data_IF_905228691885
#
_entry.id   IF_905228691885
#
_cell.length_a   1.000
_cell.length_b   1.000
_cell.length_c   1.000
_cell.angle_alpha   90.00
_cell.angle_beta   90.00
_cell.angle_gamma   90.00
#
_symmetry.space_group_name_H-M   'P 1'
#
loop_
_entity.id
_entity.type
_entity.pdbx_description
1 polymer ?
#
# COMPACT_ATOMS: atom_id res chain seq x y z
N UNK A 1 20.47 -39.02 -35.17
CA UNK A 1 20.37 -38.06 -34.50
C UNK A 1 19.47 -37.01 -33.85
N UNK A 2 18.88 -36.77 -33.93
CA UNK A 2 17.40 -35.56 -33.70
C UNK A 2 16.90 -35.11 -32.96
N UNK A 3 17.38 -35.90 -31.21
CA UNK A 3 16.72 -35.76 -29.81
C UNK A 3 17.02 -33.96 -29.39
N UNK A 4 18.00 -33.12 -30.14
CA UNK A 4 18.27 -32.25 -29.42
C UNK A 4 16.96 -31.45 -30.08
N UNK A 5 16.29 -31.04 -30.88
CA UNK A 5 15.44 -30.17 -31.64
C UNK A 5 14.16 -30.18 -30.65
N UNK A 6 13.25 -31.43 -30.26
CA UNK A 6 12.46 -31.56 -29.84
C UNK A 6 12.59 -31.09 -28.10
N UNK A 7 13.65 -31.38 -27.11
CA UNK A 7 14.11 -30.58 -25.80
C UNK A 7 14.06 -29.24 -25.71
N UNK A 8 14.41 -28.21 -27.13
CA UNK A 8 14.62 -26.92 -27.13
C UNK A 8 12.97 -26.39 -27.30
N UNK A 9 12.16 -27.28 -27.92
CA UNK A 9 10.63 -26.82 -28.81
C UNK A 9 9.87 -27.04 -26.93
N UNK A 10 10.19 -28.15 -26.52
CA UNK A 10 9.37 -28.40 -25.44
C UNK A 10 9.60 -27.13 -24.35
N UNK A 11 11.10 -26.79 -23.74
CA UNK A 11 11.15 -25.59 -23.20
C UNK A 11 10.49 -24.55 -23.65
N UNK A 12 10.78 -24.08 -24.64
CA UNK A 12 10.26 -22.67 -25.20
C UNK A 12 8.58 -22.48 -24.80
N UNK A 13 7.92 -24.11 -25.39
CA UNK A 13 7.13 -24.08 -25.12
C UNK A 13 6.12 -24.14 -23.22
N UNK A 14 6.57 -24.86 -22.46
CA UNK A 14 6.86 -24.17 -21.15
C UNK A 14 7.04 -23.00 -20.58
N UNK A 15 8.10 -22.64 -21.38
CA UNK A 15 7.98 -20.95 -20.50
C UNK A 15 7.05 -19.86 -21.32
N UNK A 16 6.68 -19.83 -22.33
CA UNK A 16 5.41 -19.53 -22.54
C UNK A 16 4.26 -19.69 -22.14
N UNK A 17 3.94 -21.00 -21.97
CA UNK A 17 2.49 -21.25 -20.98
C UNK A 17 3.23 -20.67 -19.14
N UNK A 18 3.77 -20.83 -18.70
CA UNK A 18 4.26 -19.98 -17.42
C UNK A 18 3.87 -18.57 -17.88
N UNK A 19 4.38 -17.96 -18.73
CA UNK A 19 4.47 -16.22 -19.63
C UNK A 19 3.16 -16.25 -19.42
N UNK A 20 2.10 -16.66 -19.96
CA UNK A 20 0.64 -17.02 -19.68
C UNK A 20 -0.58 -16.47 -18.52
N UNK A 21 0.44 -17.73 -17.84
CA UNK A 21 -0.29 -17.66 -16.70
C UNK A 21 0.48 -16.89 -15.60
N UNK A 22 1.53 -16.41 -15.43
CA UNK A 22 2.27 -15.48 -15.18
C UNK A 22 1.46 -13.62 -15.22
N UNK A 23 1.01 -13.45 -16.39
CA UNK A 23 0.24 -12.44 -16.93
C UNK A 23 -0.98 -12.47 -16.61
N UNK A 24 -1.73 -13.37 -16.56
CA UNK A 24 -3.11 -13.70 -15.83
C UNK A 24 -2.83 -12.95 -14.43
N UNK A 25 -1.84 -13.59 -13.20
CA UNK A 25 -1.90 -13.21 -11.83
C UNK A 25 -1.44 -11.67 -11.69
N UNK A 26 -0.69 -11.51 -12.84
CA UNK A 26 -0.34 -9.81 -12.75
C UNK A 26 -1.26 -9.11 -12.64
N UNK A 27 -2.51 -9.44 -13.71
CA UNK A 27 -3.47 -8.72 -13.73
C UNK A 27 -4.70 -8.66 -12.63
N UNK A 28 -4.74 -10.06 -12.29
CA UNK A 28 -5.45 -10.02 -11.05
C UNK A 28 -5.39 -9.31 -9.53
N UNK A 29 -3.90 -9.08 -9.82
CA UNK A 29 -3.19 -8.19 -8.79
C UNK A 29 -3.25 -7.30 -9.32
N UNK A 30 -3.12 -6.35 -10.47
CA UNK A 30 -3.34 -5.30 -10.40
C UNK A 30 -4.96 -4.92 -9.96
N UNK A 31 -5.73 -5.64 -10.38
CA UNK A 31 -7.08 -5.19 -10.21
C UNK A 31 -7.24 -5.19 -8.77
N UNK A 32 -6.89 -5.86 -7.89
CA UNK A 32 -6.79 -6.16 -6.23
C UNK A 32 -6.31 -4.87 -5.70
N UNK A 33 -4.87 -4.46 -6.53
CA UNK A 33 -4.09 -3.37 -5.57
C UNK A 33 -4.99 -2.07 -5.97
N UNK A 34 -5.63 -2.07 -7.37
CA UNK A 34 -6.46 -0.74 -7.93
C UNK A 34 -7.94 -0.34 -6.64
N UNK A 35 -8.56 -2.14 -6.45
CA UNK A 35 -9.78 -2.28 -5.55
C UNK A 35 -9.45 -1.79 -4.05
N UNK A 36 -7.96 -1.75 -3.45
CA UNK A 36 -7.79 -1.67 -2.38
C UNK A 36 -7.23 -0.50 -1.93
N UNK A 37 -6.51 -0.18 -3.21
CA UNK A 37 -6.63 1.69 -3.18
C UNK A 37 -7.40 2.52 -3.24
N UNK A 38 -8.94 2.02 -3.95
CA UNK A 38 -10.04 3.10 -3.24
C UNK A 38 -10.51 2.75 -2.49
N UNK A 39 -10.74 1.85 -2.04
CA UNK A 39 -10.87 1.02 -0.54
C UNK A 39 -10.31 2.17 0.39
N UNK A 40 -8.68 2.65 -0.08
CA UNK A 40 -8.10 3.46 1.40
C UNK A 40 -8.69 5.08 0.81
N UNK A 41 -8.80 5.17 -0.09
CA UNK A 41 -9.47 6.71 -0.83
C UNK A 41 -10.59 7.04 -0.01
N UNK A 42 -11.82 5.77 -0.04
CA UNK A 42 -12.78 5.95 0.24
C UNK A 42 -13.11 6.36 2.17
N UNK A 43 -11.70 5.67 2.33
CA UNK A 43 -11.31 5.60 4.46
C UNK A 43 -11.51 6.54 4.92
N UNK A 44 -10.06 7.39 3.49
CA UNK A 44 -9.57 8.73 3.57
C UNK A 44 -10.87 9.45 4.26
N UNK A 45 -11.74 9.40 2.96
CA UNK A 45 -12.52 10.59 2.94
C UNK A 45 -13.57 10.80 3.57
N UNK A 46 -13.97 9.68 4.58
CA UNK A 46 -14.87 9.14 5.28
C UNK A 46 -14.48 9.58 6.72
N UNK A 47 -12.89 9.41 6.88
CA UNK A 47 -12.10 9.85 8.17
C UNK A 47 -11.85 11.28 8.61
N UNK A 48 -11.52 12.02 7.40
CA UNK A 48 -11.37 13.38 7.21
C UNK A 48 -13.08 13.94 7.57
N UNK A 49 -13.99 13.21 6.80
CA UNK A 49 -15.73 13.87 6.57
C UNK A 49 -15.97 13.83 8.63
N UNK A 50 -15.85 12.42 9.10
CA UNK A 50 -15.92 12.35 10.36
C UNK A 50 -15.25 13.59 11.49
N UNK A 51 -14.43 13.84 10.73
CA UNK A 51 -13.21 14.18 12.05
C UNK A 51 -13.73 16.08 12.23
N UNK A 52 -13.90 16.70 10.74
CA UNK A 52 -14.05 18.02 10.26
C UNK A 52 -15.91 17.87 10.43
N UNK A 53 -16.63 17.02 10.80
CA UNK A 53 -17.82 16.89 11.19
C UNK A 53 -18.81 17.51 9.64
N UNK A 54 -18.27 17.20 8.47
CA UNK A 54 -18.70 17.53 7.15
C UNK A 54 -19.68 16.21 6.86
N UNK A 55 -20.95 17.14 6.72
CA UNK A 55 -22.56 16.34 6.57
C UNK A 55 -22.90 15.81 7.86
N UNK A 56 -23.73 14.61 7.42
CA UNK A 56 -24.58 14.30 8.82
C UNK A 56 -24.20 12.67 8.89
N UNK A 57 -22.71 12.91 8.42
CA UNK A 57 -21.98 11.44 8.69
C UNK A 57 -22.44 10.94 9.64
N UNK A 58 -22.26 11.75 10.93
CA UNK A 58 -22.01 11.17 12.60
C UNK A 58 -23.20 10.42 12.41
N UNK A 59 -24.68 11.18 12.12
CA UNK A 59 -25.98 10.75 12.66
C UNK A 59 -26.19 9.94 11.45
N UNK A 60 -25.75 9.44 10.36
CA UNK A 60 -26.06 8.42 9.61
C UNK A 60 -25.49 7.52 10.08
N UNK A 61 -23.73 7.18 10.65
CA UNK A 61 -23.51 6.03 11.47
C UNK A 61 -24.37 5.80 13.15
N UNK A 62 -24.72 6.86 13.52
CA UNK A 62 -25.55 6.66 15.04
C UNK A 62 -26.72 5.60 14.46
N UNK A 63 -27.50 6.44 13.17
CA UNK A 63 -28.90 5.76 12.87
C UNK A 63 -28.72 4.01 12.03
N UNK A 64 -27.02 3.92 11.82
CA UNK A 64 -26.67 2.74 11.32
C UNK A 64 -26.54 1.19 12.37
N UNK A 65 -25.62 1.87 13.57
CA UNK A 65 -25.55 1.53 14.53
C UNK A 65 -27.33 1.21 15.99
N UNK A 66 -28.14 1.73 15.15
CA UNK A 66 -29.06 1.68 15.59
C UNK A 66 -29.00 2.40 17.73
N UNK A 67 -27.87 3.27 17.71
CA UNK A 67 -27.55 4.40 18.72
C UNK A 67 -28.67 5.35 18.46
N UNK A 68 -29.10 5.89 19.75
CA UNK A 68 -29.47 6.70 19.94
C UNK A 68 -28.57 8.45 19.89
N UNK A 69 -27.88 8.13 20.14
CA UNK A 69 -26.35 9.12 19.67
C UNK A 69 -25.58 8.52 19.26
N UNK A 70 -24.65 9.35 19.15
CA UNK A 70 -23.16 8.75 17.80
C UNK A 70 -22.21 8.59 19.12
N UNK A 71 -21.77 7.34 19.01
CA UNK A 71 -20.29 6.93 20.25
C UNK A 71 -19.74 6.96 19.37
N UNK A 72 -18.44 7.58 19.55
CA UNK A 72 -16.99 7.91 18.83
C UNK A 72 -16.11 6.64 19.43
N UNK A 73 -16.46 6.33 20.61
CA UNK A 73 -15.90 4.76 21.02
C UNK A 73 -16.11 3.93 20.26
N UNK A 74 -17.05 3.20 19.69
CA UNK A 74 -17.88 2.04 19.26
C UNK A 74 -17.55 2.70 17.88
N UNK A 75 -17.53 3.30 17.65
CA UNK A 75 -16.70 3.82 15.63
C UNK A 75 -15.78 3.74 16.10
N UNK A 76 -14.88 4.28 16.65
CA UNK A 76 -13.55 4.03 16.76
C UNK A 76 -12.78 2.87 16.35
N UNK A 77 -13.71 1.73 17.92
CA UNK A 77 -13.09 0.79 17.83
C UNK A 77 -13.54 -0.49 17.09
N UNK A 78 -14.22 -0.02 15.96
CA UNK A 78 -14.98 -0.54 14.44
C UNK A 78 -14.17 -0.33 13.52
N UNK A 79 -13.80 0.78 13.34
CA UNK A 79 -13.17 1.53 12.17
C UNK A 79 -11.69 1.09 12.65
N UNK A 80 -11.26 1.09 13.31
CA UNK A 80 -9.56 0.92 13.40
C UNK A 80 -8.60 -0.35 12.90
N UNK A 81 -9.78 -1.80 13.62
CA UNK A 81 -9.55 -2.83 12.73
C UNK A 81 -9.68 -2.77 11.21
N UNK A 82 -10.69 -1.99 10.39
CA UNK A 82 -10.69 -2.08 9.13
C UNK A 82 -9.71 -1.25 8.66
N UNK A 83 -9.37 0.25 9.11
CA UNK A 83 -7.93 0.63 8.41
C UNK A 83 -6.61 0.00 8.58
N UNK A 84 -6.74 -0.59 9.53
CA UNK A 84 -5.08 -1.61 9.85
C UNK A 84 -5.50 -2.83 9.12
N UNK A 85 -6.64 -3.78 8.73
CA UNK A 85 -6.49 -4.75 7.63
C UNK A 85 -6.20 -4.09 5.82
N UNK A 86 -7.05 -2.96 5.79
CA UNK A 86 -6.89 -2.55 4.73
C UNK A 86 -5.45 -2.41 4.34
N UNK A 87 -4.70 -1.46 5.43
CA UNK A 87 -3.19 -1.09 5.11
C UNK A 87 -2.49 -2.21 5.20
N UNK A 88 -2.92 -3.46 5.94
CA UNK A 88 -1.74 -4.62 5.74
C UNK A 88 -2.28 -5.73 4.77
N UNK A 89 -2.97 -5.40 4.11
CA UNK A 89 -3.69 -6.01 3.01
C UNK A 89 -3.19 -5.33 1.74
N UNK A 90 -2.88 -3.91 1.50
CA UNK A 90 -2.26 -3.14 0.77
C UNK A 90 -0.76 -3.66 0.50
N UNK A 91 -0.23 -3.75 2.17
CA UNK A 91 1.54 -3.75 1.75
C UNK A 91 2.20 -5.61 0.95
N UNK A 92 0.64 -6.15 2.06
CA UNK A 92 0.76 -7.79 0.86
C UNK A 92 0.88 -8.05 -0.59
N UNK A 93 -0.70 -6.84 -1.28
CA UNK A 93 -0.33 -7.49 -2.74
C UNK A 93 0.61 -6.71 -3.19
N UNK A 94 0.87 -5.46 -2.84
CA UNK A 94 2.49 -4.42 -3.44
C UNK A 94 3.29 -5.71 -3.54
N UNK A 95 4.10 -5.59 -2.16
CA UNK A 95 4.72 -7.46 -2.28
C UNK A 95 3.99 -8.35 -3.63
N UNK A 96 3.46 -8.85 -3.36
CA UNK A 96 3.21 -10.48 -4.37
C UNK A 96 2.79 -9.64 -5.58
N UNK A 97 2.33 -8.30 -6.06
CA UNK A 97 2.67 -7.79 -7.56
C UNK A 97 3.83 -7.36 -7.92
N UNK A 98 5.00 -6.66 -7.07
CA UNK A 98 6.57 -6.91 -7.51
C UNK A 98 6.94 -8.08 -7.50
N UNK A 99 7.00 -9.37 -6.72
CA UNK A 99 7.41 -10.59 -7.27
C UNK A 99 7.04 -11.26 -8.43
N UNK A 100 6.03 -11.03 -8.49
CA UNK A 100 5.08 -11.72 -9.92
C UNK A 100 5.77 -10.91 -11.01
N UNK A 101 5.87 -9.40 -11.13
CA UNK A 101 6.76 -8.61 -12.16
C UNK A 101 7.72 -9.54 -12.42
N UNK A 102 8.47 -9.67 -11.31
CA UNK A 102 10.10 -10.15 -11.41
C UNK A 102 10.35 -11.38 -11.93
N UNK A 103 9.29 -12.03 -12.00
CA UNK A 103 9.08 -13.34 -12.24
C UNK A 103 9.02 -12.96 -13.84
N UNK A 104 7.78 -12.71 -13.99
CA UNK A 104 7.74 -12.00 -15.50
C UNK A 104 8.67 -11.35 -16.22
N UNK A 105 9.85 -10.75 -15.64
CA UNK A 105 11.25 -10.22 -15.96
C UNK A 105 12.32 -11.22 -16.48
N UNK A 106 12.41 -12.17 -15.52
CA UNK A 106 13.02 -13.92 -15.47
C UNK A 106 12.23 -14.59 -16.69
N UNK A 107 11.54 -14.40 -16.75
CA UNK A 107 10.79 -15.54 -17.84
C UNK A 107 10.86 -14.87 -19.15
N UNK A 108 10.69 -13.55 -19.28
CA UNK A 108 10.71 -12.83 -20.38
C UNK A 108 12.48 -12.68 -21.22
N UNK A 109 13.22 -12.90 -19.80
CA UNK A 109 14.56 -12.49 -20.15
C UNK A 109 15.10 -14.37 -20.94
N UNK A 110 14.71 -15.28 -20.46
CA UNK A 110 14.93 -16.86 -20.79
C UNK A 110 14.13 -16.87 -21.86
N UNK A 111 13.23 -16.27 -22.15
CA UNK A 111 12.45 -16.68 -23.63
C UNK A 111 12.72 -15.96 -24.92
N UNK A 112 13.31 -14.86 -24.58
CA UNK A 112 13.88 -13.50 -25.44
C UNK A 112 15.66 -13.69 -25.58
N UNK A 113 16.55 -14.29 -24.48
CA UNK A 113 17.79 -14.35 -24.14
C UNK A 113 18.65 -13.20 -24.88
N UNK A 114 18.90 -13.10 -25.34
CA UNK A 114 20.36 -11.80 -25.80
C UNK A 114 19.47 -11.18 -26.41
N UNK A 115 18.24 -10.86 -26.81
CA UNK A 115 17.10 -10.09 -27.76
C UNK A 115 16.78 -9.23 -26.87
N UNK A 116 16.36 -9.40 -25.31
CA UNK A 116 15.72 -9.00 -24.02
C UNK A 116 16.27 -7.76 -23.65
N UNK A 117 17.53 -7.14 -24.00
CA UNK A 117 18.26 -6.09 -23.65
C UNK A 117 17.86 -5.10 -25.12
N UNK A 118 17.93 -5.76 -26.23
CA UNK A 118 17.88 -4.91 -27.21
C UNK A 118 15.74 -5.15 -27.86
N UNK A 119 15.01 -5.10 -27.51
CA UNK A 119 13.76 -4.79 -27.31
C UNK A 119 13.29 -4.22 -26.33
N UNK A 120 12.83 -3.40 -26.87
CA UNK A 120 11.94 -2.28 -25.69
C UNK A 120 10.81 -3.24 -25.25
N UNK A 121 10.80 -3.56 -24.26
CA UNK A 121 10.02 -4.52 -23.61
C UNK A 121 8.95 -3.67 -22.88
N UNK A 122 9.35 -2.34 -22.83
CA UNK A 122 8.14 -0.98 -22.14
C UNK A 122 6.45 -1.12 -22.55
N UNK A 123 6.37 -1.63 -23.45
CA UNK A 123 4.93 -1.85 -23.58
C UNK A 123 4.64 -3.38 -23.22
N UNK A 124 5.35 -3.95 -23.10
CA UNK A 124 4.76 -5.54 -22.20
C UNK A 124 4.39 -4.72 -20.42
N UNK A 125 5.12 -3.99 -20.02
CA UNK A 125 5.24 -3.11 -18.80
C UNK A 125 3.76 -2.44 -18.39
N UNK A 126 2.90 -1.80 -19.50
CA UNK A 126 1.90 -1.15 -19.59
C UNK A 126 0.49 -1.75 -18.87
N UNK A 127 0.97 -0.69 -17.66
CA UNK A 127 -0.43 -1.26 -16.47
C UNK A 127 -1.82 -0.31 -16.85
N UNK A 128 -2.78 -0.68 -16.83
CA UNK A 128 -4.25 0.24 -16.53
C UNK A 128 -4.23 0.55 -15.68
N UNK A 129 -4.09 0.08 -14.44
CA UNK A 129 -4.02 0.57 -12.67
C UNK A 129 -3.75 2.10 -12.97
N UNK A 130 -4.18 2.75 -11.89
CA UNK A 130 -3.35 3.83 -11.83
C UNK A 130 -1.75 3.40 -10.50
N UNK A 131 -2.50 2.37 -9.40
CA UNK A 131 -1.46 2.02 -8.49
C UNK A 131 -0.13 1.27 -9.31
N UNK A 132 -0.71 0.47 -9.94
CA UNK A 132 0.60 -0.53 -11.01
C UNK A 132 1.44 0.23 -11.20
N UNK A 133 0.96 1.11 -12.05
CA UNK A 133 2.06 2.05 -12.85
C UNK A 133 2.55 3.30 -11.98
N UNK A 134 2.36 3.30 -11.11
CA UNK A 134 3.22 4.26 -9.76
C UNK A 134 4.55 3.19 -9.78
N UNK A 135 4.30 1.88 -9.32
CA UNK A 135 5.26 1.12 -9.30
C UNK A 135 6.13 0.75 -10.83
N UNK A 136 5.71 0.98 -11.74
CA UNK A 136 5.86 0.53 -13.02
C UNK A 136 7.17 1.20 -13.30
N UNK A 137 6.86 2.94 -13.50
CA UNK A 137 7.96 3.65 -14.24
C UNK A 137 8.62 4.13 -13.09
N UNK A 138 9.94 4.56 -13.08
CA UNK A 138 10.99 5.29 -12.37
C UNK A 138 10.53 6.53 -12.82
N UNK A 139 10.11 7.35 -11.76
CA UNK A 139 9.84 8.76 -12.42
C UNK A 139 8.39 9.40 -12.06
N UNK A 140 7.29 8.27 -11.99
CA UNK A 140 5.57 8.74 -11.54
C UNK A 140 5.62 9.57 -10.34
N UNK A 141 6.60 10.12 -9.77
CA UNK A 141 6.34 10.67 -8.49
C UNK A 141 5.10 11.20 -8.11
N UNK A 142 3.99 11.83 -8.80
CA UNK A 142 3.29 11.85 -8.61
C UNK A 142 1.96 11.46 -8.09
N UNK A 143 1.75 10.47 -8.90
CA UNK A 143 1.43 8.83 -8.35
C UNK A 143 1.48 8.11 -7.24
N UNK A 144 3.22 7.97 -6.66
CA UNK A 144 3.29 7.85 -5.86
C UNK A 144 2.95 8.87 -4.29
N UNK A 145 2.92 9.88 -4.43
CA UNK A 145 2.44 10.93 -3.95
C UNK A 145 1.38 11.06 -3.81
N UNK A 146 0.00 11.27 -4.90
CA UNK A 146 -1.10 10.95 -4.50
C UNK A 146 -1.73 9.60 -3.51
N UNK A 147 -1.05 8.09 -3.87
CA UNK A 147 -1.12 7.33 -3.26
C UNK A 147 -0.72 7.25 -1.72
N UNK A 148 0.75 8.26 -1.07
CA UNK A 148 1.09 8.33 -0.24
C UNK A 148 0.51 9.13 0.50
N UNK A 149 -0.18 10.01 0.24
CA UNK A 149 -1.24 11.13 0.88
C UNK A 149 -2.59 10.26 1.12
N UNK A 150 -3.11 9.94 0.45
CA UNK A 150 -4.00 9.17 0.36
C UNK A 150 -4.46 7.49 1.49
N UNK A 151 -3.15 6.68 1.63
CA UNK A 151 -2.96 6.02 2.65
C UNK A 151 -2.94 6.55 3.84
N UNK A 152 -1.89 7.60 4.04
CA UNK A 152 -1.65 8.11 4.69
C UNK A 152 -2.83 9.09 5.41
N UNK A 153 -3.63 9.85 5.19
CA UNK A 153 -4.82 10.69 5.61
C UNK A 153 -5.98 9.82 5.96
N UNK A 154 -5.87 8.37 5.67
CA UNK A 154 -6.58 7.47 5.93
C UNK A 154 -5.79 6.95 7.44
N UNK A 155 -5.08 6.70 7.37
CA UNK A 155 -4.11 6.01 8.89
C UNK A 155 -4.50 7.06 9.97
N UNK A 156 -4.04 8.57 9.22
CA UNK A 156 -3.95 9.75 10.53
C UNK A 156 -5.36 10.09 11.03
N UNK A 157 -6.52 9.25 10.08
CA UNK A 157 -7.77 9.75 10.53
C UNK A 157 -7.91 8.88 11.56
N UNK A 158 -7.95 7.51 11.51
CA UNK A 158 -8.10 6.27 11.87
C UNK A 158 -7.56 6.72 13.12
N UNK A 159 -6.21 6.98 13.35
CA UNK A 159 -5.68 7.54 14.96
C UNK A 159 -6.45 8.35 15.33
N UNK A 160 -6.48 9.18 15.01
CA UNK A 160 -7.26 10.72 15.70
C UNK A 160 -8.79 10.07 15.71
N UNK A 161 -9.06 9.64 15.11
CA UNK A 161 -10.70 9.19 16.32
C UNK A 161 -10.91 8.26 17.11
N UNK A 162 -9.45 7.57 17.77
CA UNK A 162 -9.45 6.40 18.56
C UNK A 162 -8.67 7.33 19.55
N UNK A 163 -7.83 8.64 19.18
CA UNK A 163 -7.36 9.45 19.96
C UNK A 163 -8.71 10.29 20.79
N UNK A 164 -9.24 10.95 19.94
CA UNK A 164 -10.06 11.64 20.15
C UNK A 164 -11.54 11.23 20.90
N UNK A 165 -11.92 9.43 20.39
CA UNK A 165 -12.73 8.78 21.13
C UNK A 165 -12.18 8.61 22.83
N UNK A 166 -11.42 7.89 22.77
CA UNK A 166 -10.61 7.41 24.18
C UNK A 166 -10.29 8.32 25.39
N UNK A 167 -10.02 9.78 24.71
CA UNK A 167 -9.83 11.13 25.56
C UNK A 167 -8.18 10.88 26.35
N UNK A 168 -7.64 10.25 24.77
CA UNK A 168 -6.08 9.59 25.16
C UNK A 168 -4.78 10.91 25.52
N UNK A 169 -4.60 11.52 26.45
CA UNK A 169 -3.51 12.17 26.78
C UNK A 169 -2.17 12.52 26.40
N UNK A 170 -2.15 13.74 26.01
CA UNK A 170 -1.05 14.44 25.14
C UNK A 170 0.72 13.58 25.38
N UNK A 171 0.41 13.07 26.79
CA UNK A 171 2.07 12.26 27.04
C UNK A 171 1.93 10.61 26.47
N UNK A 172 0.41 10.01 25.88
CA UNK A 172 0.41 8.99 25.38
C UNK A 172 0.61 8.90 23.94
N UNK A 173 0.44 10.32 23.38
CA UNK A 173 0.78 10.77 21.73
C UNK A 173 2.60 10.61 21.64
N UNK A 174 2.93 11.57 22.47
CA UNK A 174 4.48 11.69 23.08
C UNK A 174 4.76 10.23 23.06
N UNK A 175 4.33 8.92 23.65
CA UNK A 175 5.06 7.92 23.63
C UNK A 175 5.24 7.06 22.75
N UNK A 176 4.01 7.39 22.04
CA UNK A 176 3.64 6.70 20.33
C UNK A 176 4.32 6.63 19.52
N UNK A 177 4.96 8.43 19.16
CA UNK A 177 5.94 9.24 18.75
C UNK A 177 7.13 8.88 18.85
N UNK A 178 7.19 8.78 20.06
CA UNK A 178 8.86 8.08 20.10
C UNK A 178 9.10 7.01 20.20
N UNK A 179 7.87 6.27 20.53
CA UNK A 179 8.10 4.59 19.95
C UNK A 179 8.79 4.25 18.61
N UNK A 180 7.61 5.18 17.87
CA UNK A 180 8.06 5.04 16.65
C UNK A 180 9.08 5.61 16.27
N UNK A 181 9.72 6.59 16.19
CA UNK A 181 11.17 7.17 15.93
C UNK A 181 11.88 6.17 16.33
N UNK A 182 11.64 5.68 17.87
CA UNK A 182 12.78 4.50 17.75
C UNK A 182 12.76 3.47 16.99
N UNK A 183 11.29 2.80 16.78
CA UNK A 183 11.15 1.95 15.30
C UNK A 183 12.19 1.86 14.46
N UNK A 184 11.59 3.10 14.02
CA UNK A 184 12.42 3.70 12.70
C UNK A 184 13.95 3.86 13.00
N UNK A 185 14.80 4.21 13.67
CA UNK A 185 15.94 4.35 14.19
C UNK A 185 16.41 3.03 14.03
N UNK A 186 15.63 1.71 14.77
CA UNK A 186 16.11 0.57 14.73
C UNK A 186 15.84 -0.15 13.07
N UNK A 187 15.10 -0.13 12.78
CA UNK A 187 14.68 -0.49 11.36
C UNK A 187 15.74 0.05 10.34
N UNK A 188 16.17 1.25 10.36
CA UNK A 188 17.46 2.13 9.34
C UNK A 188 18.56 1.47 9.83
N UNK A 189 18.77 1.44 10.75
CA UNK A 189 20.15 0.73 11.72
C UNK A 189 20.19 -1.15 11.19
N UNK A 190 19.18 -1.93 11.10
CA UNK A 190 19.01 -2.96 10.62
C UNK A 190 19.16 -3.08 9.39
N UNK A 191 18.29 -2.31 8.77
CA UNK A 191 18.72 -2.26 6.83
C UNK A 191 20.21 -1.87 6.52
N UNK A 192 21.07 -1.15 7.00
CA UNK A 192 22.40 -0.76 7.08
C UNK A 192 23.09 -2.04 7.46
N UNK A 193 22.35 -3.00 8.02
CA UNK A 193 23.21 -3.82 8.52
C UNK A 193 22.81 -5.46 6.97
N UNK A 194 21.71 -4.99 6.40
CA UNK A 194 21.04 -6.18 5.56
C UNK A 194 20.64 -5.53 4.49
N UNK A 195 22.07 -5.22 3.69
CA UNK A 195 22.46 -4.15 2.46
C UNK A 195 21.85 -5.03 1.39
N UNK A 196 20.86 -5.98 1.36
CA UNK A 196 20.79 -6.81 -0.09
C UNK A 196 18.72 -6.63 -0.52
N UNK A 197 18.05 -6.10 0.44
CA UNK A 197 17.20 -6.32 0.19
C UNK A 197 16.45 -4.67 -0.32
N UNK A 198 16.71 -4.04 -1.38
CA UNK A 198 16.53 -2.68 -2.02
C UNK A 198 15.04 -2.30 -2.27
N UNK A 199 13.52 -3.45 -2.01
CA UNK A 199 12.52 -3.45 -2.02
C UNK A 199 11.80 -3.17 -0.56
N UNK A 200 12.50 -3.45 0.35
CA UNK A 200 11.48 -2.97 1.67
C UNK A 200 12.43 -1.53 1.87
N UNK A 201 12.86 -0.97 1.72
CA UNK A 201 13.03 0.69 1.33
C UNK A 201 12.17 1.33 0.81
N UNK A 202 11.56 0.96 0.01
CA UNK A 202 10.41 1.63 -0.50
C UNK A 202 9.40 1.53 0.50
N UNK A 203 8.74 0.28 0.46
CA UNK A 203 7.98 0.31 1.44
C UNK A 203 7.96 1.03 2.76
N UNK A 204 9.39 0.61 3.14
CA UNK A 204 9.41 1.83 4.39
C UNK A 204 9.55 3.36 4.42
N UNK A 205 10.18 3.74 3.58
CA UNK A 205 10.24 5.19 3.21
C UNK A 205 8.68 5.92 2.92
N UNK A 206 7.94 4.92 2.17
CA UNK A 206 6.85 5.50 1.85
C UNK A 206 5.69 4.99 3.55
N UNK A 207 6.15 4.37 4.66
CA UNK A 207 5.37 3.46 5.77
C UNK A 207 6.18 5.15 6.48
N UNK A 208 7.23 5.81 6.69
CA UNK A 208 8.23 6.54 7.27
C UNK A 208 7.56 7.86 7.00
N UNK A 209 7.09 8.34 5.63
CA UNK A 209 6.96 9.46 5.05
C UNK A 209 5.47 9.68 5.70
N UNK A 210 4.69 8.62 5.25
CA UNK A 210 3.45 8.47 5.51
C UNK A 210 3.55 8.38 7.39
N UNK A 211 3.88 8.19 7.93
CA UNK A 211 3.97 8.09 9.37
C UNK A 211 4.32 9.97 9.98
N UNK A 212 5.13 10.08 9.28
CA UNK A 212 5.62 11.78 9.79
C UNK A 212 4.52 12.99 9.17
N UNK A 213 3.82 12.49 8.25
CA UNK A 213 2.37 13.36 8.03
C UNK A 213 1.24 13.20 8.83
N UNK A 214 1.11 12.26 9.28
CA UNK A 214 0.03 11.24 10.25
C UNK A 214 0.20 11.92 11.54
N UNK A 215 1.75 11.96 12.01
CA UNK A 215 2.02 12.60 13.45
C UNK A 215 1.62 14.04 13.56
N UNK A 216 2.26 14.89 12.20
CA UNK A 216 2.33 15.99 12.04
C UNK A 216 1.13 16.99 12.09
N UNK A 217 -0.02 16.36 11.22
CA UNK A 217 -1.11 16.48 11.00
C UNK A 217 -2.09 16.10 13.01
N UNK A 218 -1.68 15.24 13.49
CA UNK A 218 -2.25 14.19 14.87
C UNK A 218 -1.26 16.11 15.64
N UNK A 219 -0.42 16.41 15.65
CA UNK A 219 0.09 17.72 16.12
C UNK A 219 -0.27 19.01 16.36
N UNK A 220 -0.61 19.00 15.15
CA UNK A 220 -1.67 20.12 14.44
C UNK A 220 -2.76 20.42 14.80
N UNK A 221 -3.42 18.88 14.59
CA UNK A 221 -5.18 19.18 15.14
C UNK A 221 -5.78 18.76 16.49
N UNK A 222 -4.57 18.42 17.26
CA UNK A 222 -4.62 18.30 18.97
C UNK A 222 -4.13 19.55 18.95
N UNK A 223 -5.49 20.67 18.56
CA UNK A 223 -5.80 21.62 19.60
C UNK A 223 -5.77 21.37 21.22
N UNK A 224 -4.92 21.68 22.16
CA UNK A 224 -4.77 23.23 22.87
C UNK A 224 -6.39 23.10 23.13
N UNK A 225 -6.64 23.56 24.39
CA UNK A 225 -7.61 23.64 24.89
C UNK A 225 -9.38 24.51 24.37
#
# INVERSE_FOLDING_TARGET
MKTTSTAHEDHKQSVEFLLGLNSANIRELEQALEQNWLIHVILSGVGVAMIFNIGHLRDVLARYFAQAQYNAQAVAAILLPVFLYQFMRLGQLVTAFNEARQLRDHLLQDYLGGAFHNLNIEPFHKSTSFLAESFVKKGNWPYLLVTTATVTSAQASALFLVVQAYGVNRFSVAILVVSAVVMSILYVLFWKFQRDRSRATLVVSLGLASFVLVFGLLIAFARIP
#
